data_IF_147897323824
#
_entry.id   IF_147897323824
#
_cell.length_a   1.000
_cell.length_b   1.000
_cell.length_c   1.000
_cell.angle_alpha   90.00
_cell.angle_beta   90.00
_cell.angle_gamma   90.00
#
_symmetry.space_group_name_H-M   'P 1'
#
loop_
_entity.id
_entity.type
_entity.pdbx_description
1 polymer ?
#
# COMPACT_ATOMS: atom_id res chain seq x y z
N UNK A 1 -9.52 16.22 -8.19
CA UNK A 1 -8.41 15.81 -7.88
C UNK A 1 -8.07 15.28 -6.62
N UNK A 2 -8.04 15.94 -5.18
CA UNK A 2 -7.30 15.78 -4.21
C UNK A 2 -8.19 14.42 -3.17
N UNK A 3 -9.96 14.49 -3.80
CA UNK A 3 -10.75 13.51 -3.32
C UNK A 3 -10.62 12.34 -3.64
N UNK A 4 -9.95 12.58 -4.84
CA UNK A 4 -9.56 11.23 -5.70
C UNK A 4 -8.39 10.33 -4.96
N UNK A 5 -7.27 11.48 -4.66
CA UNK A 5 -6.28 10.84 -3.68
C UNK A 5 -6.69 10.37 -2.65
N UNK A 6 -7.30 11.17 -1.46
CA UNK A 6 -7.82 11.08 -0.37
C UNK A 6 -8.36 9.20 -0.44
N UNK A 7 -9.32 9.34 -1.57
CA UNK A 7 -9.71 8.02 -1.98
C UNK A 7 -8.80 6.89 -1.88
N UNK A 8 -7.40 6.82 -2.79
CA UNK A 8 -6.74 6.21 -2.89
C UNK A 8 -5.79 6.08 -1.51
N UNK A 9 -5.53 6.94 -0.79
CA UNK A 9 -4.95 6.14 0.73
C UNK A 9 -6.11 5.55 1.39
N UNK A 10 -7.27 5.34 1.68
CA UNK A 10 -8.13 4.70 2.33
C UNK A 10 -8.14 3.12 1.46
N UNK A 11 -7.99 3.13 -0.08
CA UNK A 11 -7.85 1.89 -0.95
C UNK A 11 -6.80 1.19 -0.59
N UNK A 12 -5.37 2.09 -0.73
CA UNK A 12 -4.18 1.44 -0.33
C UNK A 12 -4.47 0.87 1.24
N UNK A 13 -4.92 1.36 2.14
CA UNK A 13 -5.22 0.51 3.55
C UNK A 13 -5.37 -0.58 3.20
N UNK A 14 -6.89 -0.53 2.73
CA UNK A 14 -7.94 -1.52 2.78
C UNK A 14 -7.34 -2.35 1.79
N UNK A 15 -6.77 -2.67 0.80
CA UNK A 15 -6.34 -3.44 -0.33
C UNK A 15 -5.25 -4.24 0.59
N UNK A 16 -3.92 -3.43 1.03
CA UNK A 16 -2.84 -3.83 1.57
C UNK A 16 -3.21 -4.93 3.28
N UNK A 17 -4.02 -4.41 3.90
CA UNK A 17 -3.86 -5.24 4.88
C UNK A 17 -5.44 -6.21 4.84
N UNK A 18 -6.90 -5.83 3.93
CA UNK A 18 -7.29 -6.92 4.24
C UNK A 18 -7.61 -7.75 2.52
N UNK A 19 -6.97 -8.18 1.62
CA UNK A 19 -6.04 -8.55 0.25
C UNK A 19 -5.15 -8.94 0.43
N UNK A 20 -3.89 -8.15 0.36
CA UNK A 20 -2.78 -8.45 0.43
C UNK A 20 -2.04 -9.29 1.51
N UNK A 21 -2.62 -8.84 2.56
CA UNK A 21 -2.70 -9.98 3.60
C UNK A 21 -3.46 -11.21 4.12
N UNK A 22 -4.48 -11.35 3.59
CA UNK A 22 -5.31 -12.55 3.62
C UNK A 22 -4.88 -13.47 3.48
N UNK A 23 -5.93 -14.76 4.95
CA UNK A 23 -5.51 -15.98 5.00
C UNK A 23 -6.39 -16.63 3.65
N UNK A 24 -5.25 -17.45 2.95
CA UNK A 24 -5.70 -17.91 1.71
C UNK A 24 -5.58 -19.75 2.31
N UNK A 25 -6.10 -20.83 1.48
CA UNK A 25 -6.01 -21.80 1.50
C UNK A 25 -5.87 -22.58 -0.22
N UNK A 26 -5.48 -23.77 -0.01
CA UNK A 26 -5.54 -24.52 -1.04
C UNK A 26 -4.56 -24.05 -2.75
N UNK A 27 -4.00 -24.69 -3.52
CA UNK A 27 -3.00 -24.30 -4.08
C UNK A 27 -3.29 -22.79 -5.23
N UNK A 28 -4.22 -22.89 -5.33
CA UNK A 28 -4.44 -21.64 -6.61
C UNK A 28 -4.94 -20.48 -5.61
N UNK A 29 -5.71 -20.22 -4.36
CA UNK A 29 -5.42 -19.27 -3.72
C UNK A 29 -4.17 -18.68 -3.53
N UNK A 30 -3.45 -19.62 -2.78
CA UNK A 30 -2.05 -19.18 -2.12
C UNK A 30 -1.26 -18.91 -3.30
N UNK A 31 -1.16 -19.90 -4.63
CA UNK A 31 -0.45 -18.49 -5.82
C UNK A 31 -1.02 -17.50 -6.21
N UNK A 32 -2.41 -17.28 -6.00
CA UNK A 32 -3.02 -15.60 -6.10
C UNK A 32 -2.86 -14.77 -5.25
N UNK A 33 -2.10 -14.97 -4.12
CA UNK A 33 -1.53 -14.14 -2.80
C UNK A 33 -0.34 -14.01 -3.18
N UNK A 34 0.44 -15.50 -2.90
CA UNK A 34 1.84 -14.93 -3.82
C UNK A 34 2.06 -14.26 -4.73
N UNK A 35 1.56 -13.96 -5.75
CA UNK A 35 1.58 -13.02 -7.24
C UNK A 35 1.09 -11.64 -6.30
N UNK A 36 0.10 -11.01 -5.73
CA UNK A 36 -0.30 -10.20 -5.23
C UNK A 36 0.53 -9.13 -4.37
N UNK A 37 1.21 -10.35 -3.26
CA UNK A 37 1.59 -9.46 -2.30
C UNK A 37 2.75 -10.63 -1.65
N UNK A 38 2.43 -11.59 -1.63
CA UNK A 38 3.66 -12.81 -0.60
C UNK A 38 4.84 -13.14 -1.48
N UNK A 39 5.05 -12.51 -2.75
CA UNK A 39 6.10 -12.82 -3.27
C UNK A 39 7.11 -11.57 -2.65
N UNK A 40 6.58 -10.32 -2.91
CA UNK A 40 7.08 -9.57 -2.27
C UNK A 40 7.32 -9.32 -0.89
N UNK A 41 6.59 -9.99 0.08
CA UNK A 41 6.75 -10.35 1.39
C UNK A 41 8.25 -11.13 1.71
N UNK A 42 7.98 -12.41 0.52
CA UNK A 42 9.24 -13.51 0.53
C UNK A 42 10.65 -12.52 0.00
N UNK A 43 10.17 -11.31 -0.36
CA UNK A 43 11.71 -11.32 -1.43
C UNK A 43 11.62 -9.74 -1.24
N UNK A 44 12.00 -9.06 -0.01
CA UNK A 44 11.63 -7.47 0.11
C UNK A 44 12.57 -6.40 -0.72
N UNK A 45 14.11 -7.07 -1.20
CA UNK A 45 15.15 -6.71 -1.51
C UNK A 45 15.02 -6.79 -3.18
N UNK A 46 14.40 -7.33 -3.58
CA UNK A 46 14.14 -7.59 -5.22
C UNK A 46 13.03 -6.40 -5.54
N UNK A 47 14.30 -5.56 -6.50
CA UNK A 47 13.19 -4.69 -7.25
C UNK A 47 12.53 -4.81 -8.22
N UNK A 48 12.91 -5.84 -8.62
CA UNK A 48 11.77 -6.25 -10.04
C UNK A 48 10.63 -6.77 -9.64
N UNK A 49 10.49 -7.07 -8.20
CA UNK A 49 9.40 -7.99 -7.75
C UNK A 49 8.54 -6.71 -6.70
N UNK A 50 8.30 -5.69 -6.98
CA UNK A 50 8.25 -4.64 -5.68
C UNK A 50 6.79 -3.73 -6.21
N UNK A 51 6.66 -3.41 -7.22
CA UNK A 51 5.54 -2.64 -7.98
C UNK A 51 4.49 -3.06 -8.86
N UNK A 52 3.43 -2.71 -8.59
CA UNK A 52 2.32 -3.19 -9.53
C UNK A 52 2.71 -3.43 -10.89
N UNK A 53 3.02 -4.39 -11.64
CA UNK A 53 2.58 -4.46 -12.82
C UNK A 53 1.75 -3.36 -13.73
N UNK A 54 2.10 -2.56 -14.55
CA UNK A 54 1.48 -1.36 -15.18
C UNK A 54 0.56 -1.38 -15.94
N UNK A 55 0.70 -2.80 -16.88
CA UNK A 55 -0.22 -3.69 -17.36
C UNK A 55 -1.28 -4.47 -17.08
N UNK A 56 -0.89 -4.74 -16.16
CA UNK A 56 -1.84 -5.17 -14.97
C UNK A 56 -3.01 -4.23 -14.71
N UNK A 57 -1.97 -3.04 -13.93
CA UNK A 57 -2.78 -1.66 -13.73
C UNK A 57 -3.62 -1.03 -14.53
N UNK A 58 -3.15 -1.33 -15.67
CA UNK A 58 -3.88 -0.63 -17.20
C UNK A 58 -5.44 -1.22 -17.37
N UNK A 59 -5.31 -2.60 -17.33
CA UNK A 59 -6.85 -3.74 -17.27
C UNK A 59 -7.43 -3.42 -16.20
N UNK A 60 -6.47 -3.52 -15.09
CA UNK A 60 -8.08 -2.91 -13.90
C UNK A 60 -8.26 -1.57 -14.03
N UNK A 61 -7.55 -0.24 -14.30
CA UNK A 61 -8.31 0.63 -14.89
C UNK A 61 -9.37 1.26 -15.51
N UNK A 62 -9.77 -0.04 -16.32
CA UNK A 62 -11.29 0.14 -17.45
C UNK A 62 -12.20 0.03 -16.42
N UNK A 63 -12.61 -1.34 -15.66
CA UNK A 63 -13.67 -1.48 -14.92
C UNK A 63 -13.72 -0.46 -13.40
N UNK A 64 -12.66 0.18 -13.12
CA UNK A 64 -12.64 0.87 -12.18
C UNK A 64 -13.27 2.45 -12.69
N UNK A 65 -12.56 2.54 -14.52
CA UNK A 65 -13.30 4.22 -14.55
C UNK A 65 -14.74 3.63 -14.75
N UNK A 66 -15.31 2.65 -15.24
CA UNK A 66 -16.66 2.88 -15.52
C UNK A 66 -17.31 2.35 -14.11
N UNK A 67 -16.72 2.35 -12.85
CA UNK A 67 -17.03 1.91 -11.29
C UNK A 67 -17.43 3.56 -11.03
N UNK A 68 -15.98 4.58 -11.58
CA UNK A 68 -16.22 5.95 -11.06
C UNK A 68 -17.69 6.93 -11.23
N UNK A 69 -17.43 6.29 -13.09
CA UNK A 69 -18.83 6.98 -13.51
C UNK A 69 -19.98 6.88 -13.01
N UNK A 70 -20.24 5.55 -12.58
CA UNK A 70 -21.57 5.06 -11.75
C UNK A 70 -21.61 5.81 -10.67
N UNK A 71 -20.36 6.41 -9.68
CA UNK A 71 -20.80 6.60 -8.56
C UNK A 71 -20.44 8.23 -8.25
N UNK A 72 -19.98 8.58 -9.03
CA UNK A 72 -19.72 10.16 -9.53
C UNK A 72 -20.37 10.63 -10.55
N UNK A 73 -21.20 12.05 -9.83
CA UNK A 73 -21.42 13.37 -11.15
C UNK A 73 -20.25 13.44 -11.83
N UNK A 74 -20.92 13.43 -13.42
CA UNK A 74 -20.35 13.31 -14.63
C UNK A 74 -19.04 13.94 -14.81
N UNK A 75 -19.23 15.31 -14.34
CA UNK A 75 -18.54 16.27 -14.18
C UNK A 75 -16.98 16.24 -13.72
N UNK A 76 -17.61 15.34 -12.65
CA UNK A 76 -16.54 15.40 -11.14
C UNK A 76 -15.82 13.92 -11.55
N UNK A 77 -16.17 13.04 -12.14
CA UNK A 77 -15.66 11.77 -12.28
C UNK A 77 -14.24 11.42 -13.01
N UNK A 78 -14.20 12.25 -13.94
CA UNK A 78 -12.53 12.59 -14.53
C UNK A 78 -11.42 12.72 -13.48
N UNK A 79 -11.33 13.98 -12.68
CA UNK A 79 -10.77 14.52 -11.62
C UNK A 79 -10.71 13.30 -10.67
N UNK A 80 -12.05 12.74 -10.19
CA UNK A 80 -11.73 11.66 -8.98
C UNK A 80 -11.09 10.56 -9.40
N UNK A 81 -10.81 9.86 -10.77
CA UNK A 81 -10.26 8.95 -11.40
C UNK A 81 -8.76 9.46 -11.68
N UNK A 82 -8.46 10.07 -12.15
CA UNK A 82 -7.38 10.84 -12.35
C UNK A 82 -6.78 11.34 -10.76
N UNK A 83 -6.96 11.61 -10.18
CA UNK A 83 -6.60 11.41 -8.67
C UNK A 83 -6.19 10.41 -7.68
N UNK A 84 -7.42 9.23 -8.26
CA UNK A 84 -7.18 7.68 -7.42
C UNK A 84 -5.60 7.43 -8.39
N UNK A 85 -5.52 7.55 -9.86
CA UNK A 85 -4.47 7.06 -10.12
C UNK A 85 -3.11 7.57 -9.92
N UNK A 86 -3.06 9.28 -9.82
CA UNK A 86 -2.04 9.79 -9.03
C UNK A 86 -1.54 9.25 -7.77
N UNK A 87 -2.38 9.03 -6.84
CA UNK A 87 -2.37 8.31 -5.26
C UNK A 87 -2.30 7.18 -5.80
N UNK A 88 -2.23 6.04 -6.67
CA UNK A 88 -1.46 4.79 -6.95
C UNK A 88 -0.27 5.06 -7.22
N UNK A 89 0.30 6.08 -8.03
CA UNK A 89 1.56 6.21 -8.59
C UNK A 89 2.38 6.39 -7.75
N UNK A 90 1.75 7.68 -6.93
CA UNK A 90 2.56 7.94 -5.65
C UNK A 90 2.99 6.95 -4.80
N UNK A 91 1.60 6.05 -4.71
CA UNK A 91 1.87 5.08 -4.02
C UNK A 91 3.18 4.15 -3.90
N UNK A 92 3.50 2.99 -5.34
CA UNK A 92 4.44 2.62 -5.65
C UNK A 92 5.47 3.40 -6.04
N UNK A 93 5.38 4.42 -6.13
CA UNK A 93 6.95 5.23 -6.38
C UNK A 93 7.49 5.46 -4.77
N UNK A 94 6.38 5.54 -3.84
CA UNK A 94 6.30 6.11 -2.77
C UNK A 94 7.02 4.27 -1.60
N UNK A 95 6.52 3.32 -2.42
CA UNK A 95 6.54 1.97 -1.56
C UNK A 95 8.05 1.74 -2.33
N UNK A 96 8.75 1.78 -3.51
CA UNK A 96 9.72 1.54 -4.11
C UNK A 96 10.87 2.32 -3.07
N UNK A 97 11.00 3.40 -2.97
CA UNK A 97 11.80 3.99 -2.20
C UNK A 97 11.98 3.70 -0.93
N UNK A 98 10.63 3.08 0.07
CA UNK A 98 11.12 2.99 1.35
C UNK A 98 12.04 1.55 1.39
N UNK A 99 11.59 0.72 0.33
CA UNK A 99 12.77 -0.46 0.26
C UNK A 99 14.07 -0.37 -0.34
N UNK A 100 14.52 0.51 -1.17
CA UNK A 100 16.00 1.39 -2.29
C UNK A 100 16.15 2.27 -1.47
N UNK A 101 16.07 3.45 -1.29
CA UNK A 101 15.99 4.69 -0.69
C UNK A 101 16.44 4.42 0.69
N UNK A 102 17.48 5.76 0.90
CA UNK A 102 17.65 5.87 2.43
C UNK A 102 17.79 7.51 2.85
N UNK A 103 16.16 7.63 3.31
CA UNK A 103 15.77 8.64 3.84
C UNK A 103 16.87 8.82 5.39
N UNK A 104 16.86 10.02 5.73
CA UNK A 104 18.18 10.55 7.21
C UNK A 104 16.97 10.95 7.78
N UNK A 105 16.47 11.29 7.74
CA UNK A 105 15.16 12.04 8.97
C UNK A 105 13.77 12.30 8.36
N UNK A 106 13.09 12.78 9.48
CA UNK A 106 11.54 13.02 8.89
C UNK A 106 10.61 12.02 9.04
N UNK A 107 9.18 12.56 7.89
CA UNK A 107 8.12 11.82 7.58
C UNK A 107 8.85 10.19 6.53
N UNK A 108 9.69 10.28 5.76
CA UNK A 108 10.13 9.49 4.54
C UNK A 108 10.65 8.56 5.36
N UNK A 109 11.47 9.25 6.98
CA UNK A 109 12.41 7.88 7.34
C UNK A 109 11.54 7.23 8.51
N UNK A 110 10.16 8.08 9.11
CA UNK A 110 9.60 7.17 10.02
C UNK A 110 8.36 6.45 9.43
N UNK A 111 8.28 6.57 7.67
CA UNK A 111 7.47 5.76 6.72
C UNK A 111 8.35 4.35 6.76
N UNK A 112 9.66 4.41 6.14
CA UNK A 112 10.76 3.27 5.93
C UNK A 112 10.69 2.40 6.81
N UNK A 113 10.92 3.06 8.37
CA UNK A 113 10.96 2.47 9.49
C UNK A 113 9.82 1.27 10.17
N UNK A 114 8.52 2.31 9.45
CA UNK A 114 7.63 1.40 9.83
C UNK A 114 7.31 0.13 9.04
N UNK A 115 7.63 0.67 7.50
CA UNK A 115 7.33 -0.30 6.59
C UNK A 115 8.54 -1.74 6.86
N UNK A 116 9.94 -1.39 7.38
CA UNK A 116 10.42 -2.40 8.02
C UNK A 116 10.32 -2.98 8.67
N UNK A 117 10.01 -2.35 9.50
CA UNK A 117 9.16 -3.18 10.62
C UNK A 117 7.39 -4.28 10.77
N UNK A 118 6.91 -3.45 9.51
CA UNK A 118 6.26 -4.61 9.38
C UNK A 118 6.44 -6.22 8.48
N UNK A 119 7.87 -5.67 7.32
CA UNK A 119 8.15 -6.52 6.53
C UNK A 119 8.67 -7.73 7.98
N UNK A 120 9.80 -7.42 8.68
CA UNK A 120 10.61 -8.00 9.33
C UNK A 120 10.49 -8.13 10.72
N UNK A 121 9.33 -7.28 11.59
CA UNK A 121 9.00 -7.46 13.26
C UNK A 121 7.53 -7.76 12.94
N UNK A 122 6.34 -7.14 12.81
CA UNK A 122 5.04 -7.17 12.97
C UNK A 122 3.85 -7.14 11.55
N UNK A 123 3.90 -8.10 11.03
CA UNK A 123 3.10 -8.26 9.36
C UNK A 123 1.58 -7.98 9.45
N UNK A 124 1.29 -8.02 10.50
CA UNK A 124 -0.58 -7.59 10.97
C UNK A 124 -0.67 -6.43 11.83
N UNK A 125 0.29 -5.27 11.60
CA UNK A 125 0.40 -4.31 11.63
C UNK A 125 0.81 -2.92 10.59
N UNK A 126 0.50 -1.56 10.90
CA UNK A 126 1.45 -0.67 9.95
C UNK A 126 1.26 -1.17 8.14
N UNK A 127 -0.60 -1.04 7.90
CA UNK A 127 -0.45 -1.54 6.35
C UNK A 127 -0.75 -0.05 5.28
N UNK A 128 -0.20 1.06 6.17
CA UNK A 128 -0.13 2.69 5.57
C UNK A 128 1.24 2.63 4.97
N UNK A 129 1.33 2.74 3.52
CA UNK A 129 2.58 2.99 2.84
C UNK A 129 3.36 4.18 3.18
N UNK A 130 1.89 5.23 1.90
CA UNK A 130 2.06 6.78 1.79
C UNK A 130 1.91 7.18 3.40
N UNK A 131 1.38 6.77 4.50
CA UNK A 131 0.79 7.94 5.84
C UNK A 131 0.33 6.71 6.94
N UNK A 132 0.86 7.13 8.10
CA UNK A 132 0.28 5.80 8.83
C UNK A 132 -1.13 6.45 9.28
N UNK A 133 -2.13 7.57 8.71
CA UNK A 133 -3.32 7.53 9.44
C UNK A 133 -3.82 7.00 9.54
N UNK A 134 -4.48 5.97 8.24
CA UNK A 134 -5.47 4.80 8.53
C UNK A 134 -5.19 4.03 9.32
N UNK A 135 -3.88 3.38 9.90
CA UNK A 135 -3.15 2.44 11.04
C UNK A 135 -3.65 3.54 12.18
N UNK A 136 -3.40 4.60 12.70
CA UNK A 136 -4.11 5.54 13.77
C UNK A 136 -5.29 5.31 13.44
N UNK A 137 -6.41 5.87 12.79
CA UNK A 137 -7.75 5.50 12.62
C UNK A 137 -8.11 4.33 12.87
N UNK A 138 -7.48 3.08 12.38
CA UNK A 138 -8.27 1.56 12.55
C UNK A 138 -7.27 0.88 13.79
N UNK A 139 -6.65 1.22 14.18
CA UNK A 139 -5.91 0.72 15.59
C UNK A 139 -4.84 -0.18 15.22
N UNK A 140 -3.92 -0.11 14.20
CA UNK A 140 -3.42 -1.07 13.13
C UNK A 140 -2.02 -0.23 13.35
N UNK A 141 -1.64 0.64 13.80
CA UNK A 141 -0.23 1.49 14.44
C UNK A 141 0.61 0.15 14.85
N UNK A 142 2.12 0.19 14.60
CA UNK A 142 3.18 -0.76 15.41
C UNK A 142 3.59 0.27 16.47
N UNK A 143 3.62 -0.81 17.66
CA UNK A 143 4.44 -0.45 18.75
C UNK A 143 5.54 0.44 18.89
N UNK A 144 5.93 1.35 19.53
CA UNK A 144 7.09 1.32 19.57
C UNK A 144 8.13 0.96 19.74
N UNK A 145 9.27 0.23 19.48
CA UNK A 145 10.05 -0.27 20.63
C UNK A 145 10.59 -0.10 21.74
N UNK A 146 10.40 -0.41 22.95
CA UNK A 146 10.34 -0.45 24.18
C UNK A 146 12.40 -0.32 24.15
N UNK A 147 12.49 1.19 24.43
CA UNK A 147 14.21 1.37 24.97
C UNK A 147 14.19 0.01 25.67
N UNK A 148 15.05 -1.16 25.82
CA UNK A 148 15.42 -1.90 26.65
C UNK A 148 16.35 -0.89 27.62
N UNK A 149 15.89 -0.72 29.05
CA UNK A 149 16.45 0.26 29.70
C UNK A 149 17.49 -0.71 30.19
N UNK A 150 19.07 -0.09 29.32
CA UNK A 150 20.34 -1.11 30.19
C UNK A 150 20.11 -0.92 31.70
N UNK A 151 19.58 -2.02 32.67
CA UNK A 151 20.41 -1.94 33.63
C UNK A 151 21.67 -2.72 33.58
#
# INVERSE_FOLDING_TARGET
MIVGIFIWTLLEYSLHRFLFHMKTTGYWGNTAHYLLHGCHHKHPMDGLRLVFPPAAAAILAFPLWNLVKILAPAQYAPAMFGGGLLGYVMYDCTHYYLHHGKPLKGVSHQLKRNHMDHHFRIQDKGYGITSNFWDWVFGTTLPKKSAKKSS
#
